data_IF_212887291322
#
_entry.id   IF_212887291322
#
_cell.length_a   1.000
_cell.length_b   1.000
_cell.length_c   1.000
_cell.angle_alpha   90.00
_cell.angle_beta   90.00
_cell.angle_gamma   90.00
#
_symmetry.space_group_name_H-M   'P 1'
#
loop_
_entity.id
_entity.type
_entity.pdbx_description
1 polymer ?
#
# COMPACT_ATOMS: atom_id res chain seq x y z
N UNK A 1 8.91 -43.96 30.62
CA UNK A 1 9.67 -43.19 31.35
C UNK A 1 10.93 -44.59 32.24
N UNK A 2 10.13 -45.25 32.29
CA UNK A 2 11.31 -46.46 32.95
C UNK A 2 12.24 -47.16 32.51
N UNK A 3 11.87 -47.09 31.00
CA UNK A 3 13.23 -47.46 30.26
C UNK A 3 14.48 -46.81 29.95
N UNK A 4 14.64 -44.93 30.24
CA UNK A 4 15.04 -44.16 29.78
C UNK A 4 16.33 -44.14 31.37
N UNK A 5 15.62 -44.43 32.31
CA UNK A 5 16.33 -44.61 33.46
C UNK A 5 17.31 -46.28 33.34
N UNK A 6 17.01 -46.95 32.88
CA UNK A 6 18.04 -47.97 33.11
C UNK A 6 18.77 -47.98 32.26
N UNK A 7 20.23 -48.04 31.65
CA UNK A 7 21.38 -47.63 31.31
C UNK A 7 21.24 -49.17 29.75
N UNK A 8 20.13 -49.59 29.73
CA UNK A 8 20.06 -50.65 28.37
C UNK A 8 19.58 -49.47 27.41
N UNK A 9 20.97 -48.91 26.62
CA UNK A 9 20.42 -47.98 25.42
C UNK A 9 20.10 -49.18 24.45
N UNK A 10 18.70 -49.69 24.46
CA UNK A 10 18.52 -50.56 23.45
C UNK A 10 18.14 -50.03 21.99
N UNK A 11 18.14 -50.40 21.11
CA UNK A 11 18.25 -50.25 19.75
C UNK A 11 17.48 -50.00 19.24
N UNK A 12 16.21 -50.51 19.55
CA UNK A 12 15.15 -49.78 19.03
C UNK A 12 13.87 -48.41 20.26
N UNK A 13 14.44 -47.98 21.11
CA UNK A 13 14.64 -46.85 21.66
C UNK A 13 15.20 -45.73 20.99
N UNK A 14 16.71 -45.87 20.12
CA UNK A 14 17.49 -44.77 19.38
C UNK A 14 16.65 -45.19 17.84
N UNK A 15 16.02 -46.56 17.44
CA UNK A 15 15.61 -46.39 16.29
C UNK A 15 13.93 -45.58 16.26
N UNK A 16 13.33 -45.57 17.30
CA UNK A 16 12.54 -44.76 17.84
C UNK A 16 12.22 -43.31 17.82
N UNK A 17 13.15 -42.42 18.49
CA UNK A 17 13.96 -41.46 18.62
C UNK A 17 14.08 -40.87 17.18
N UNK A 18 14.88 -42.02 16.50
CA UNK A 18 15.62 -41.25 15.05
C UNK A 18 13.90 -40.93 13.98
N UNK A 19 13.17 -41.89 14.08
CA UNK A 19 11.92 -42.25 13.33
C UNK A 19 11.05 -40.72 14.12
N UNK A 20 10.75 -40.26 15.17
CA UNK A 20 10.11 -39.45 15.64
C UNK A 20 10.97 -38.00 15.43
N UNK A 21 12.48 -37.86 15.01
CA UNK A 21 13.00 -36.80 15.06
C UNK A 21 12.88 -36.76 13.23
N UNK A 22 12.79 -37.59 12.65
CA UNK A 22 12.36 -37.39 10.87
C UNK A 22 11.07 -37.08 10.78
N UNK A 23 10.11 -37.37 11.60
CA UNK A 23 8.62 -37.01 11.63
C UNK A 23 9.04 -35.37 11.79
N UNK A 24 9.19 -35.01 13.14
CA UNK A 24 9.13 -33.67 13.70
C UNK A 24 9.92 -32.80 12.53
N UNK A 25 11.11 -33.69 11.14
CA UNK A 25 11.34 -32.09 10.20
C UNK A 25 10.65 -32.20 9.40
N UNK A 26 10.14 -33.76 8.99
CA UNK A 26 8.56 -33.46 7.87
C UNK A 26 7.73 -32.50 8.28
N UNK A 27 7.10 -32.67 9.55
CA UNK A 27 5.91 -31.81 9.98
C UNK A 27 6.95 -30.10 9.83
N UNK A 28 7.39 -29.79 10.11
CA UNK A 28 7.65 -28.78 10.02
C UNK A 28 8.48 -28.39 8.51
N UNK A 29 9.15 -29.19 7.99
CA UNK A 29 8.80 -29.00 6.43
C UNK A 29 7.27 -27.94 5.65
N UNK A 30 6.60 -29.31 6.16
CA UNK A 30 5.02 -29.63 5.50
C UNK A 30 4.53 -28.04 6.00
N UNK A 31 4.85 -27.81 7.38
CA UNK A 31 4.47 -26.66 7.93
C UNK A 31 4.76 -25.13 6.71
N UNK A 32 6.22 -25.43 6.57
CA UNK A 32 6.81 -24.11 5.95
C UNK A 32 6.12 -24.20 4.53
N UNK A 33 6.06 -25.67 3.98
CA UNK A 33 5.59 -25.49 2.27
C UNK A 33 3.68 -25.11 2.63
N UNK A 34 3.23 -25.55 3.20
CA UNK A 34 1.74 -25.49 3.63
C UNK A 34 1.54 -23.53 3.64
N UNK A 35 2.60 -22.71 4.22
CA UNK A 35 2.79 -21.70 4.62
C UNK A 35 2.99 -20.79 3.33
N UNK A 36 4.08 -21.18 2.84
CA UNK A 36 4.63 -20.95 1.52
C UNK A 36 3.50 -20.83 0.69
N UNK A 37 2.70 -22.17 0.63
CA UNK A 37 1.67 -22.22 -0.74
C UNK A 37 0.37 -21.75 -0.04
N UNK A 38 -0.16 -21.10 0.79
CA UNK A 38 -0.86 -20.18 1.43
C UNK A 38 -0.32 -18.97 0.66
N UNK A 39 0.57 -18.33 1.30
CA UNK A 39 1.39 -16.96 0.98
C UNK A 39 1.41 -16.72 -0.72
N UNK A 40 1.31 -18.10 -1.30
CA UNK A 40 1.16 -17.87 -3.04
C UNK A 40 0.30 -17.66 -3.55
N UNK A 41 -1.20 -18.86 -2.42
CA UNK A 41 -2.39 -18.40 -2.93
C UNK A 41 -3.56 -17.81 -2.13
N UNK A 42 -2.73 -16.68 -1.76
CA UNK A 42 -3.39 -15.24 -0.68
C UNK A 42 -3.51 -13.75 -1.48
N UNK A 43 -2.64 -14.18 -3.04
CA UNK A 43 -3.05 -13.06 -3.69
C UNK A 43 -3.61 -13.78 -5.37
N UNK A 44 -4.30 -14.03 -5.24
CA UNK A 44 -5.75 -13.89 -6.24
C UNK A 44 -6.68 -13.48 -6.09
N UNK A 45 -6.08 -11.76 -6.14
CA UNK A 45 -6.98 -10.72 -6.25
C UNK A 45 -8.52 -11.08 -7.16
N UNK A 46 -9.40 -10.94 -6.50
CA UNK A 46 -10.81 -10.66 -7.58
C UNK A 46 -10.23 -9.63 -8.12
N UNK A 47 -10.88 -9.81 -9.86
CA UNK A 47 -10.51 -9.01 -10.87
C UNK A 47 -11.60 -8.14 -10.50
N UNK A 48 -10.42 -6.60 -9.37
CA UNK A 48 -11.70 -5.33 -9.17
C UNK A 48 -11.09 -5.23 -10.38
N UNK A 49 -11.81 -4.83 -11.37
CA UNK A 49 -11.93 -3.41 -11.97
C UNK A 49 -11.37 -2.33 -11.71
N UNK A 50 -10.15 -2.06 -12.13
CA UNK A 50 -9.44 -0.95 -11.54
C UNK A 50 -10.62 -0.27 -12.53
N UNK A 51 -10.82 0.63 -11.46
CA UNK A 51 -12.00 1.90 -12.17
C UNK A 51 -10.88 3.10 -11.76
N UNK A 52 -10.36 3.05 -13.51
CA UNK A 52 -9.50 4.36 -14.04
C UNK A 52 -10.34 5.32 -13.18
N UNK A 53 -9.66 6.55 -12.62
CA UNK A 53 -10.67 8.02 -12.37
C UNK A 53 -10.86 8.16 -13.26
N UNK A 54 -12.26 9.18 -12.98
CA UNK A 54 -13.28 9.51 -14.52
C UNK A 54 -11.75 10.66 -14.99
N UNK A 55 -12.03 10.97 -16.38
CA UNK A 55 -11.32 11.87 -17.06
C UNK A 55 -11.83 12.92 -16.88
N UNK A 56 -10.17 13.46 -16.10
CA UNK A 56 -10.52 15.02 -15.76
C UNK A 56 -11.14 15.89 -16.84
N UNK A 57 -12.14 16.34 -16.71
CA UNK A 57 -12.95 17.73 -17.48
C UNK A 57 -12.10 18.23 -17.76
N UNK A 58 -11.76 18.47 -19.37
CA UNK A 58 -10.91 19.20 -20.14
C UNK A 58 -10.91 20.66 -19.63
N UNK A 59 -12.13 21.21 -19.53
CA UNK A 59 -12.92 22.71 -19.09
C UNK A 59 -12.33 22.86 -17.45
N UNK A 60 -12.25 21.78 -16.65
CA UNK A 60 -11.31 22.13 -15.00
C UNK A 60 -10.22 22.34 -15.26
N UNK A 61 -9.11 21.61 -16.35
CA UNK A 61 -7.59 22.03 -16.39
C UNK A 61 -7.72 22.99 -17.11
N UNK A 62 -8.50 23.57 -18.03
CA UNK A 62 -8.44 25.00 -18.70
C UNK A 62 -8.43 26.10 -17.41
N UNK A 63 -9.52 25.92 -16.89
CA UNK A 63 -9.81 26.86 -16.02
C UNK A 63 -8.51 27.22 -14.67
N UNK A 64 -7.87 25.85 -14.44
CA UNK A 64 -7.11 25.96 -13.10
C UNK A 64 -5.91 26.44 -13.96
N UNK A 65 -5.38 26.32 -15.55
CA UNK A 65 -3.89 26.77 -15.91
C UNK A 65 -4.09 28.51 -16.11
N UNK A 66 -5.82 28.52 -16.31
CA UNK A 66 -5.84 30.47 -17.04
C UNK A 66 -5.80 30.82 -15.41
N UNK A 67 -5.63 30.29 -14.72
CA UNK A 67 -6.30 30.92 -12.98
C UNK A 67 -4.50 31.27 -12.51
N UNK A 68 -3.99 30.09 -12.60
CA UNK A 68 -2.90 29.95 -12.24
C UNK A 68 -1.86 30.90 -13.46
N UNK A 69 -1.73 30.86 -14.69
CA UNK A 69 -1.05 32.19 -15.54
C UNK A 69 -1.51 33.82 -14.84
N UNK A 70 -2.80 33.76 -14.36
CA UNK A 70 -3.13 35.37 -13.89
C UNK A 70 -2.61 35.38 -12.54
N UNK A 71 -2.75 34.61 -11.95
CA UNK A 71 -1.89 34.54 -11.05
C UNK A 71 -0.09 35.04 -11.35
N UNK A 72 0.45 34.15 -11.57
CA UNK A 72 1.85 34.43 -11.84
C UNK A 72 2.14 35.84 -12.49
N UNK A 73 1.09 35.99 -13.47
CA UNK A 73 1.26 37.42 -14.51
C UNK A 73 0.98 38.24 -12.82
N UNK A 74 0.05 38.60 -12.34
CA UNK A 74 0.16 39.46 -11.06
C UNK A 74 1.58 39.22 -10.34
N UNK A 75 2.00 38.07 -9.99
CA UNK A 75 3.00 38.16 -8.68
C UNK A 75 4.30 38.91 -9.78
N UNK A 76 4.49 38.89 -11.36
CA UNK A 76 5.70 39.43 -11.50
C UNK A 76 5.37 41.10 -11.60
N UNK A 77 4.57 41.59 -11.09
CA UNK A 77 4.48 43.41 -10.92
C UNK A 77 5.17 43.71 -9.78
N UNK A 78 5.72 42.74 -9.13
CA UNK A 78 6.43 43.64 -8.59
C UNK A 78 6.19 43.99 -6.88
N UNK A 79 4.62 43.49 -6.63
CA UNK A 79 3.96 43.80 -5.62
C UNK A 79 4.61 43.10 -4.40
N UNK A 80 4.46 43.98 -3.05
CA UNK A 80 4.84 43.96 -1.99
C UNK A 80 4.32 42.39 -0.96
N UNK A 81 5.73 41.85 -0.22
CA UNK A 81 5.01 40.82 0.71
C UNK A 81 3.90 40.53 0.88
N UNK A 82 3.60 40.91 1.58
CA UNK A 82 2.06 41.05 2.34
C UNK A 82 1.00 40.84 1.27
N UNK A 83 1.07 41.68 -0.05
CA UNK A 83 0.29 42.20 -1.20
C UNK A 83 0.53 39.94 -1.56
N UNK A 84 1.11 39.59 -2.13
CA UNK A 84 1.64 38.59 -3.01
C UNK A 84 1.20 37.20 -2.25
N UNK A 85 0.84 37.29 -0.57
CA UNK A 85 0.43 36.64 0.29
C UNK A 85 -1.08 36.56 0.15
N UNK A 86 -1.67 37.69 -0.47
CA UNK A 86 -2.97 38.38 0.04
C UNK A 86 -3.36 37.26 -1.20
N UNK A 87 -2.71 37.55 -2.82
CA UNK A 87 -2.89 37.36 -4.19
C UNK A 87 -2.90 35.93 -4.07
N UNK A 88 -1.94 34.90 -3.19
CA UNK A 88 -1.86 33.90 -2.72
C UNK A 88 -3.83 33.34 -2.51
N UNK A 89 -3.83 33.82 -1.50
CA UNK A 89 -4.98 33.64 -0.77
C UNK A 89 -6.51 34.15 -1.79
N UNK A 90 -6.37 35.06 -2.18
CA UNK A 90 -7.87 35.18 -3.20
C UNK A 90 -7.96 33.80 -4.18
N UNK A 91 -6.84 33.60 -4.94
CA UNK A 91 -6.78 32.73 -5.83
C UNK A 91 -6.88 31.33 -5.38
N UNK A 92 -6.85 30.89 -3.93
CA UNK A 92 -6.59 29.74 -3.55
C UNK A 92 -8.27 29.65 -3.00
N UNK A 93 -8.86 30.80 -2.71
CA UNK A 93 -10.53 30.64 -2.37
C UNK A 93 -11.17 30.59 -3.72
N UNK A 94 -10.86 31.38 -4.64
CA UNK A 94 -11.43 31.34 -6.36
C UNK A 94 -11.53 30.08 -6.90
N UNK A 95 -10.14 29.15 -6.18
CA UNK A 95 -10.13 27.69 -7.43
C UNK A 95 -11.00 26.75 -6.42
N UNK A 96 -11.33 26.84 -5.07
CA UNK A 96 -12.24 26.16 -4.65
C UNK A 96 -13.71 26.34 -4.80
N UNK A 97 -14.08 27.35 -5.28
CA UNK A 97 -15.59 27.49 -5.36
C UNK A 97 -16.07 27.15 -6.83
N UNK A 98 -16.78 26.70 -6.85
CA UNK A 98 -17.45 25.74 -8.03
C UNK A 98 -17.71 26.59 -8.82
N UNK A 99 -17.60 27.35 -10.52
CA UNK A 99 -18.48 28.66 -10.85
C UNK A 99 -19.66 27.84 -10.83
N UNK A 100 -20.81 29.36 -10.62
CA UNK A 100 -22.43 29.15 -11.01
C UNK A 100 -22.32 29.02 -12.68
N UNK A 101 -23.31 28.73 -13.23
CA UNK A 101 -23.22 28.39 -14.24
C UNK A 101 -23.53 29.41 -15.20
N UNK A 102 -22.42 30.02 -15.98
CA UNK A 102 -22.64 31.10 -16.88
C UNK A 102 -24.13 31.49 -17.69
N UNK A 103 -24.64 32.63 -17.19
CA UNK A 103 -25.77 33.11 -17.66
C UNK A 103 -25.96 32.76 -19.74
#
# INVERSE_FOLDING_TARGET
IDDLQKQNLNRSVIERQQRILSRMLDAQKSVREREYSRKRQSEREDNVLAKSPPEIKQELLERENKLRKEMLDALKEGYSPEYREFIKSYYEILSRQPQPPAP
#
